data_IF_272307947069
#
_entry.id   IF_272307947069
#
_cell.length_a   1.000
_cell.length_b   1.000
_cell.length_c   1.000
_cell.angle_alpha   90.00
_cell.angle_beta   90.00
_cell.angle_gamma   90.00
#
_symmetry.space_group_name_H-M   'P 1'
#
loop_
_entity.id
_entity.type
_entity.pdbx_description
1 polymer ?
#
# COMPACT_ATOMS: atom_id res chain seq x y z
N UNK A 1 33.34 1.48 -25.24
CA UNK A 1 32.32 1.50 -25.35
C UNK A 1 31.99 0.22 -24.70
N UNK A 2 32.38 -0.29 -23.60
CA UNK A 2 32.07 -1.44 -22.90
C UNK A 2 30.95 -1.38 -22.40
N UNK A 3 30.04 -2.41 -22.51
CA UNK A 3 29.12 -3.06 -21.96
C UNK A 3 28.27 -2.72 -20.46
N UNK A 4 27.48 -2.02 -20.36
CA UNK A 4 26.24 -1.83 -19.76
C UNK A 4 24.90 -1.70 -20.38
N UNK A 5 24.88 -2.81 -20.89
CA UNK A 5 23.20 -3.43 -21.30
C UNK A 5 22.95 -4.11 -20.01
N UNK A 6 22.89 -3.77 -18.76
CA UNK A 6 21.91 -4.59 -17.89
C UNK A 6 20.57 -5.15 -18.34
N UNK A 7 20.95 -6.65 -19.12
CA UNK A 7 19.77 -7.47 -19.14
C UNK A 7 18.75 -6.76 -18.54
N UNK A 8 17.41 -7.12 -18.87
CA UNK A 8 16.31 -6.96 -18.37
C UNK A 8 15.75 -8.36 -17.41
N UNK A 9 16.38 -9.49 -18.09
CA UNK A 9 16.66 -10.34 -17.38
C UNK A 9 17.24 -10.31 -15.92
N UNK A 10 18.40 -9.62 -15.33
CA UNK A 10 18.56 -9.63 -14.67
C UNK A 10 18.03 -8.47 -13.37
N UNK A 11 16.95 -8.05 -14.19
CA UNK A 11 16.19 -6.69 -13.73
C UNK A 11 15.18 -7.55 -12.88
N UNK A 12 14.77 -8.39 -13.76
CA UNK A 12 13.68 -9.44 -12.78
C UNK A 12 14.22 -10.07 -12.20
N UNK A 13 15.07 -10.66 -11.98
CA UNK A 13 15.50 -11.71 -10.84
C UNK A 13 15.57 -10.64 -9.45
N UNK A 14 16.07 -9.74 -9.50
CA UNK A 14 16.50 -8.61 -8.11
C UNK A 14 14.75 -8.48 -8.00
N UNK A 15 13.84 -8.18 -9.03
CA UNK A 15 12.45 -7.38 -8.36
C UNK A 15 11.59 -8.42 -7.35
N UNK A 16 11.88 -9.69 -8.00
CA UNK A 16 11.10 -10.67 -7.31
C UNK A 16 11.29 -11.76 -5.77
N UNK A 17 12.79 -10.83 -5.54
CA UNK A 17 13.25 -11.11 -4.34
C UNK A 17 12.85 -9.83 -3.31
N UNK A 18 12.92 -8.91 -4.06
CA UNK A 18 12.24 -7.82 -3.11
C UNK A 18 10.50 -7.81 -3.32
N UNK A 19 10.09 -8.67 -3.67
CA UNK A 19 8.68 -8.30 -3.58
C UNK A 19 8.42 -9.39 -2.35
N UNK A 20 8.31 -8.36 -1.06
CA UNK A 20 8.11 -8.96 0.32
C UNK A 20 6.56 -9.48 0.50
N UNK A 21 5.69 -10.49 0.51
CA UNK A 21 4.94 -10.76 0.57
C UNK A 21 4.32 -9.84 2.02
N UNK A 22 2.70 -9.47 1.47
CA UNK A 22 2.25 -8.61 2.60
C UNK A 22 1.73 -10.05 3.64
N UNK A 23 2.02 -8.90 5.37
CA UNK A 23 2.09 -9.75 6.33
C UNK A 23 0.51 -9.74 6.80
N UNK A 24 -0.17 -10.38 8.01
CA UNK A 24 -1.22 -9.86 8.14
C UNK A 24 -1.30 -9.18 9.70
N UNK A 25 -1.91 -8.24 9.82
CA UNK A 25 -1.77 -7.31 10.32
C UNK A 25 -2.13 -7.90 11.95
N UNK A 26 -3.24 -8.80 12.62
CA UNK A 26 -3.42 -9.64 13.52
C UNK A 26 -1.96 -10.47 13.73
N UNK A 27 -1.83 -11.45 13.46
CA UNK A 27 -0.94 -12.64 13.83
C UNK A 27 0.41 -12.54 12.92
N UNK A 28 0.95 -11.68 11.85
CA UNK A 28 2.42 -11.10 11.42
C UNK A 28 2.74 -12.14 10.54
N UNK A 29 1.92 -13.27 10.66
CA UNK A 29 1.92 -14.50 9.33
C UNK A 29 2.10 -13.62 7.82
N UNK A 30 1.75 -14.49 6.90
CA UNK A 30 1.66 -14.32 5.31
C UNK A 30 0.56 -14.30 5.30
N UNK A 31 -0.24 -12.66 4.72
CA UNK A 31 -1.52 -12.67 4.57
C UNK A 31 -1.70 -13.05 2.81
N UNK A 32 -3.04 -13.43 2.56
CA UNK A 32 -3.51 -13.70 0.99
C UNK A 32 -4.54 -13.20 1.04
N UNK A 33 -5.38 -12.40 1.53
CA UNK A 33 -6.81 -11.41 1.41
C UNK A 33 -6.60 -9.80 2.21
N UNK A 34 -6.84 -9.18 1.28
CA UNK A 34 -7.17 -7.82 1.98
C UNK A 34 -8.46 -7.53 2.57
N UNK A 35 -9.07 -7.11 3.13
CA UNK A 35 -10.29 -6.32 4.00
C UNK A 35 -11.45 -5.58 2.55
N UNK A 36 -12.17 -6.47 2.19
CA UNK A 36 -13.22 -6.31 0.85
C UNK A 36 -13.47 -4.73 0.82
N UNK A 37 -13.62 -4.09 2.04
CA UNK A 37 -14.77 -2.90 2.23
C UNK A 37 -13.21 -2.08 1.68
N UNK A 38 -12.20 -1.69 2.99
CA UNK A 38 -11.19 -0.69 2.86
C UNK A 38 -10.16 -1.25 1.52
N UNK A 39 -9.88 -2.60 1.62
CA UNK A 39 -9.11 -2.64 0.34
C UNK A 39 -7.18 -2.41 0.74
N UNK A 40 -7.48 -1.91 2.07
CA UNK A 40 -5.96 -1.25 2.40
C UNK A 40 -5.43 -2.44 3.66
N UNK A 41 -5.66 -2.80 4.35
CA UNK A 41 -5.26 -3.96 5.64
C UNK A 41 -5.84 -5.39 4.95
N UNK A 42 -4.19 -5.44 5.13
CA UNK A 42 -3.86 -7.61 5.10
C UNK A 42 -4.15 -8.18 6.30
N UNK A 43 -4.72 -9.29 5.23
CA UNK A 43 -4.87 -10.66 6.61
C UNK A 43 -4.73 -11.92 6.43
N UNK A 44 -4.36 -13.22 6.93
CA UNK A 44 -4.51 -14.42 6.17
C UNK A 44 -5.62 -15.13 6.54
N UNK A 45 -6.59 -14.98 6.86
CA UNK A 45 -8.14 -14.98 6.51
C UNK A 45 -8.89 -14.24 8.05
N UNK A 46 -10.28 -14.48 7.68
CA UNK A 46 -11.79 -14.13 8.45
C UNK A 46 -11.20 -13.77 9.61
N UNK A 47 -11.20 -14.86 10.42
CA UNK A 47 -10.59 -14.72 11.80
C UNK A 47 -9.49 -14.10 12.68
N UNK A 48 -8.65 -13.33 11.51
CA UNK A 48 -7.47 -12.26 12.07
C UNK A 48 -7.97 -10.81 11.45
N UNK A 49 -9.23 -11.45 10.73
CA UNK A 49 -9.90 -9.96 10.53
C UNK A 49 -10.73 -9.07 11.87
N UNK A 50 -11.84 -10.53 12.20
CA UNK A 50 -12.15 -10.42 13.19
C UNK A 50 -12.50 -10.42 14.59
N UNK A 51 -10.79 -10.40 14.48
CA UNK A 51 -10.24 -10.50 15.82
C UNK A 51 -9.95 -9.14 16.51
N UNK A 52 -9.44 -8.29 15.40
CA UNK A 52 -8.61 -7.05 15.19
C UNK A 52 -9.54 -6.31 14.83
N UNK A 53 -10.68 -6.47 14.86
CA UNK A 53 -11.65 -5.57 14.05
C UNK A 53 -12.36 -4.56 14.88
N UNK A 54 -12.16 -4.24 15.71
CA UNK A 54 -12.44 -3.52 16.62
C UNK A 54 -11.20 -2.21 16.70
N UNK A 55 -10.28 -2.44 16.40
CA UNK A 55 -9.24 -1.62 15.95
C UNK A 55 -9.39 -0.73 14.54
N UNK A 56 -9.88 -1.84 13.55
CA UNK A 56 -9.64 -1.66 12.20
C UNK A 56 -10.82 -0.86 11.93
N UNK A 57 -12.07 -0.81 12.48
CA UNK A 57 -13.18 0.17 12.51
C UNK A 57 -12.89 1.23 12.20
N UNK A 58 -12.48 2.20 12.41
CA UNK A 58 -12.24 3.65 12.77
C UNK A 58 -11.51 3.74 11.22
N UNK A 59 -10.63 3.05 10.98
CA UNK A 59 -9.64 3.30 9.54
C UNK A 59 -10.35 2.90 8.43
N UNK A 60 -10.98 1.35 8.63
CA UNK A 60 -12.02 0.98 7.52
C UNK A 60 -12.82 2.38 7.59
N UNK A 61 -13.56 3.27 8.24
CA UNK A 61 -13.91 3.69 7.45
C UNK A 61 -13.92 5.11 6.73
N UNK A 62 -12.72 5.32 7.09
CA UNK A 62 -11.85 6.87 6.51
C UNK A 62 -11.94 6.47 5.08
N UNK A 63 -11.06 4.63 5.36
CA UNK A 63 -10.19 4.76 3.63
C UNK A 63 -11.28 3.68 2.61
N UNK A 64 -12.57 3.06 3.27
CA UNK A 64 -13.59 3.26 2.59
C UNK A 64 -14.40 4.35 1.63
N UNK A 65 -14.42 5.16 2.35
CA UNK A 65 -14.20 6.76 2.01
C UNK A 65 -13.99 7.50 0.75
N UNK A 66 -12.48 6.96 0.49
CA UNK A 66 -11.79 7.33 -1.00
C UNK A 66 -10.97 7.14 -2.15
N UNK A 67 -12.24 7.56 -2.84
CA UNK A 67 -11.92 7.35 -3.88
C UNK A 67 -12.36 8.48 -4.83
N UNK A 68 -11.58 9.54 -4.67
CA UNK A 68 -11.79 11.42 -5.41
C UNK A 68 -10.23 11.80 -5.36
N UNK A 69 -9.53 11.82 -6.95
CA UNK A 69 -8.49 12.47 -7.05
C UNK A 69 -8.00 13.22 -6.33
N UNK A 70 -6.89 13.13 -5.82
CA UNK A 70 -5.68 14.32 -5.29
C UNK A 70 -5.22 14.86 -6.78
N UNK A 71 -6.07 15.65 -7.46
CA UNK A 71 -5.03 16.97 -8.35
C UNK A 71 -4.46 17.36 -6.76
N UNK A 72 -3.17 17.20 -7.03
CA UNK A 72 -2.37 18.58 -6.48
C UNK A 72 -2.58 19.81 -7.08
N UNK A 73 -3.48 20.55 -5.64
CA UNK A 73 -3.73 21.76 -6.33
C UNK A 73 -2.44 22.89 -5.76
N UNK A 74 -1.65 22.99 -6.36
CA UNK A 74 -0.48 23.70 -5.98
C UNK A 74 -1.10 25.27 -5.64
N UNK A 75 -0.58 25.55 -3.91
CA UNK A 75 -1.14 26.44 -3.50
C UNK A 75 0.04 27.38 -4.43
N UNK A 76 -0.23 28.82 -4.86
CA UNK A 76 0.64 29.79 -5.12
C UNK A 76 0.43 30.50 -4.04
N UNK A 77 1.51 30.83 -3.20
CA UNK A 77 2.22 31.49 -2.58
C UNK A 77 2.61 32.71 -3.00
N UNK A 78 1.86 33.81 -3.56
CA UNK A 78 2.07 35.39 -4.17
C UNK A 78 2.71 36.03 -2.95
N UNK A 79 3.62 35.52 -2.85
CA UNK A 79 4.85 36.65 -2.19
C UNK A 79 4.65 38.14 -2.98
N UNK A 80 3.54 39.33 -2.50
CA UNK A 80 3.96 40.69 -3.09
C UNK A 80 4.79 41.44 -2.46
N UNK A 81 6.10 41.48 -2.41
CA UNK A 81 7.30 42.79 -2.20
C UNK A 81 6.80 43.84 -2.78
N UNK A 82 5.70 44.73 -1.59
CA UNK A 82 5.90 45.78 -1.67
C UNK A 82 6.94 46.47 -0.82
#
# INVERSE_FOLDING_TARGET
MLQHITSVAQLTLVVQELMEQPTCAACKKAAVQRCSRCKSEWYCGRECQVSVWKMHKGACDILAGKVEKSGVAQADISLDPT
#
